data_IF_288969139124
#
_entry.id   IF_288969139124
#
_cell.length_a   1.000
_cell.length_b   1.000
_cell.length_c   1.000
_cell.angle_alpha   90.00
_cell.angle_beta   90.00
_cell.angle_gamma   90.00
#
_symmetry.space_group_name_H-M   'P 1'
#
loop_
_entity.id
_entity.type
_entity.pdbx_description
1 polymer ?
#
# COMPACT_ATOMS: atom_id res chain seq x y z
N UNK A 1 -6.72 8.39 18.76
CA UNK A 1 -5.96 8.56 17.78
C UNK A 1 -6.10 7.73 16.40
N UNK A 2 -5.52 8.69 15.77
CA UNK A 2 -5.33 7.98 14.09
C UNK A 2 -4.23 6.72 14.12
N UNK A 3 -4.88 5.73 13.22
CA UNK A 3 -3.77 4.59 13.15
C UNK A 3 -3.27 4.71 11.77
N UNK A 4 -2.08 4.48 11.83
CA UNK A 4 -1.00 5.09 10.69
C UNK A 4 -1.05 3.48 9.90
N UNK A 5 -0.95 3.82 8.33
CA UNK A 5 -0.94 2.31 8.06
C UNK A 5 0.52 2.44 6.66
N UNK A 6 0.32 1.49 6.02
CA UNK A 6 1.51 1.15 5.23
C UNK A 6 1.17 0.25 3.94
N UNK A 7 1.86 1.15 2.76
CA UNK A 7 1.02 -0.04 1.60
C UNK A 7 2.08 -0.93 0.88
N UNK A 8 2.17 -1.90 0.77
CA UNK A 8 3.24 -3.07 0.82
C UNK A 8 2.71 -3.39 -0.81
N UNK A 9 3.61 -4.28 -1.95
CA UNK A 9 3.45 -4.69 -2.95
C UNK A 9 4.44 -6.01 -2.92
N UNK A 10 3.70 -7.11 -3.49
CA UNK A 10 4.76 -8.23 -3.92
C UNK A 10 5.83 -8.18 -4.76
N UNK A 11 7.04 -8.45 -4.62
CA UNK A 11 8.15 -8.22 -5.51
C UNK A 11 8.73 -9.58 -5.22
N UNK A 12 9.54 -9.56 -6.01
CA UNK A 12 10.01 -11.02 -6.48
C UNK A 12 10.84 -11.43 -5.12
N UNK A 13 11.04 -10.84 -4.12
CA UNK A 13 11.84 -10.99 -2.72
C UNK A 13 11.43 -11.22 -2.27
N UNK A 14 9.36 -10.88 -1.92
CA UNK A 14 8.36 -10.96 -0.73
C UNK A 14 7.73 -9.48 -1.09
N UNK A 15 7.56 -9.56 0.05
CA UNK A 15 6.30 -7.77 0.29
C UNK A 15 7.55 -6.97 0.80
N UNK A 16 7.11 -5.71 -0.17
CA UNK A 16 7.86 -4.84 0.36
C UNK A 16 7.26 -3.43 0.09
N UNK A 17 7.75 -1.94 0.70
CA UNK A 17 6.99 -1.12 0.15
C UNK A 17 6.63 -0.80 -1.47
N UNK A 18 5.60 -0.41 -1.49
CA UNK A 18 5.27 0.32 -2.47
C UNK A 18 6.18 1.17 -3.55
N UNK A 19 6.67 2.49 -2.16
CA UNK A 19 7.48 3.79 -2.41
C UNK A 19 8.22 3.82 -0.91
N UNK A 20 9.34 4.47 -0.59
CA UNK A 20 9.70 4.85 0.09
C UNK A 20 8.73 5.93 1.08
N UNK A 21 7.72 6.59 0.68
CA UNK A 21 6.95 7.03 1.34
C UNK A 21 5.67 6.51 1.49
N UNK A 22 4.92 5.24 1.29
CA UNK A 22 4.37 4.65 1.29
C UNK A 22 3.88 3.94 2.69
N UNK A 23 4.51 4.81 3.92
CA UNK A 23 4.31 3.85 5.43
C UNK A 23 4.16 5.11 6.13
N UNK A 24 3.00 5.29 7.39
CA UNK A 24 2.88 6.37 7.98
C UNK A 24 1.62 6.93 7.62
N UNK A 25 0.54 6.17 6.66
CA UNK A 25 -0.17 6.86 5.89
C UNK A 25 -1.38 6.90 6.80
N UNK A 26 -2.34 7.90 6.72
CA UNK A 26 -3.52 7.92 7.25
C UNK A 26 -4.24 6.70 6.42
N UNK A 27 -5.54 6.55 6.62
CA UNK A 27 -6.34 5.22 6.01
C UNK A 27 -7.04 5.86 4.58
N UNK A 28 -7.53 7.34 4.48
CA UNK A 28 -7.38 7.43 3.48
C UNK A 28 -6.14 7.59 2.52
N UNK A 29 -5.22 8.62 2.65
CA UNK A 29 -4.10 8.02 1.73
C UNK A 29 -2.99 6.55 1.64
N UNK A 30 -3.41 6.03 2.08
CA UNK A 30 -3.05 4.37 1.87
C UNK A 30 -4.21 3.52 0.93
N UNK A 31 -5.51 4.14 1.27
CA UNK A 31 -6.58 3.64 0.33
C UNK A 31 -6.45 4.04 -1.45
N UNK A 32 -6.12 5.64 -0.93
CA UNK A 32 -5.81 6.44 -2.40
C UNK A 32 -4.53 5.44 -3.51
N UNK A 33 -3.66 5.48 -2.81
CA UNK A 33 -2.72 4.63 -3.19
C UNK A 33 -3.20 3.51 -4.00
N UNK A 34 -3.75 2.73 -2.76
CA UNK A 34 -4.39 1.02 -3.52
C UNK A 34 -4.93 1.30 -4.61
N UNK A 35 -6.25 2.09 -4.56
CA UNK A 35 -7.03 2.85 -5.86
C UNK A 35 -6.22 2.99 -6.81
N UNK A 36 -4.67 3.80 -7.15
CA UNK A 36 -4.31 4.09 -8.19
C UNK A 36 -3.65 3.10 -8.71
N UNK A 37 -2.90 2.22 -7.61
CA UNK A 37 -1.99 0.93 -8.39
C UNK A 37 -3.10 0.25 -9.12
N UNK A 38 -4.68 -0.24 -8.56
CA UNK A 38 -5.43 -0.99 -9.47
C UNK A 38 -5.97 0.06 -10.47
N UNK A 39 -6.10 1.21 -10.84
CA UNK A 39 -6.18 1.82 -12.01
C UNK A 39 -5.27 1.52 -13.28
N UNK A 40 -3.88 1.33 -12.15
CA UNK A 40 -2.74 0.98 -13.02
C UNK A 40 -2.71 -0.68 -13.70
N UNK A 41 -3.56 -1.50 -13.56
CA UNK A 41 -3.75 -2.15 -13.71
C UNK A 41 -3.39 -3.86 -12.88
N UNK A 42 -2.52 -3.60 -11.70
CA UNK A 42 -2.19 -4.04 -10.57
C UNK A 42 -3.02 -5.22 -10.15
N UNK A 43 -2.83 -6.19 -9.62
CA UNK A 43 -3.67 -7.46 -9.02
C UNK A 43 -3.89 -6.77 -7.59
N UNK A 44 -4.95 -6.98 -7.02
CA UNK A 44 -5.56 -6.89 -6.07
C UNK A 44 -4.63 -7.84 -5.15
N UNK A 45 -4.21 -8.70 -5.31
CA UNK A 45 -3.37 -9.52 -4.74
C UNK A 45 -2.39 -9.53 -4.80
N UNK A 46 -1.67 -8.58 -5.36
CA UNK A 46 0.00 -8.10 -5.21
C UNK A 46 -0.20 -7.40 -4.00
N UNK A 47 -0.84 -6.65 -4.19
CA UNK A 47 -0.88 -5.15 -2.96
C UNK A 47 -1.98 -5.27 -1.34
N UNK A 48 -1.39 -4.36 -0.63
CA UNK A 48 -1.83 -4.88 0.72
C UNK A 48 -1.84 -3.61 1.26
N UNK A 49 -2.65 -2.69 2.45
CA UNK A 49 -2.83 -1.74 3.34
C UNK A 49 -2.59 -3.13 4.59
N UNK A 50 -1.39 -2.40 5.78
CA UNK A 50 -1.59 -3.24 6.91
C UNK A 50 -1.26 -2.10 7.80
N UNK A 51 -1.88 -2.05 9.38
CA UNK A 51 -1.17 -1.44 10.18
C UNK A 51 0.29 -1.18 10.36
N UNK A 52 1.01 0.21 10.38
CA UNK A 52 1.99 0.57 10.60
C UNK A 52 2.50 0.72 11.98
#
# INVERSE_FOLDING_TARGET
MSRKYRVEQTFTTGWGLVSETSFKLSKDEAKKILENLLAEGVNPDDIRAIPD
#
